data_IF_739413680487
#
_entry.id   IF_739413680487
#
_cell.length_a   1.000
_cell.length_b   1.000
_cell.length_c   1.000
_cell.angle_alpha   90.00
_cell.angle_beta   90.00
_cell.angle_gamma   90.00
#
_symmetry.space_group_name_H-M   'P 1'
#
loop_
_entity.id
_entity.type
_entity.pdbx_description
1 polymer ?
#
# COMPACT_ATOMS: atom_id res chain seq x y z
N UNK A 1 -7.78 -15.56 -0.06
CA UNK A 1 -7.71 -15.33 -1.63
C UNK A 1 -7.00 -13.43 -1.70
N UNK A 2 -7.56 -12.70 -1.38
CA UNK A 2 -7.50 -11.30 -1.28
C UNK A 2 -6.51 -10.43 -0.64
N UNK A 3 -6.43 -11.40 0.26
CA UNK A 3 -4.60 -10.99 1.26
C UNK A 3 -3.70 -11.19 1.14
N UNK A 4 -3.67 -12.81 -0.18
CA UNK A 4 -2.71 -13.16 -0.35
C UNK A 4 -2.06 -11.98 -1.88
N UNK A 5 -3.03 -11.48 -2.58
CA UNK A 5 -2.85 -10.37 -3.83
C UNK A 5 -2.48 -9.17 -2.99
N UNK A 6 -3.40 -8.66 -2.27
CA UNK A 6 -2.60 -7.55 -1.05
C UNK A 6 -0.80 -7.47 -0.87
N UNK A 7 -0.60 -8.97 0.08
CA UNK A 7 0.55 -9.08 0.03
C UNK A 7 2.00 -9.25 -1.13
N UNK A 8 1.39 -9.19 -2.12
CA UNK A 8 2.15 -9.62 -3.71
C UNK A 8 2.28 -7.75 -4.26
N UNK A 9 1.06 -7.56 -4.15
CA UNK A 9 1.19 -5.94 -4.54
C UNK A 9 2.29 -5.07 -3.86
N UNK A 10 2.07 -5.37 -2.33
CA UNK A 10 2.70 -4.30 -1.66
C UNK A 10 4.26 -4.67 -2.10
N UNK A 11 4.82 -5.93 -1.97
CA UNK A 11 5.59 -6.65 -2.36
C UNK A 11 6.62 -6.26 -3.62
N UNK A 12 5.78 -6.06 -4.55
CA UNK A 12 6.37 -5.31 -5.76
C UNK A 12 6.19 -3.93 -6.10
N UNK A 13 5.37 -3.05 -4.67
CA UNK A 13 5.75 -2.10 -5.05
C UNK A 13 6.98 -1.22 -4.91
N UNK A 14 7.41 -2.44 -3.30
CA UNK A 14 8.79 -2.01 -2.61
C UNK A 14 9.99 -2.42 -3.31
N UNK A 15 10.06 -3.42 -4.02
CA UNK A 15 10.66 -3.89 -5.07
C UNK A 15 10.93 -2.78 -6.33
N UNK A 16 9.62 -2.19 -6.65
CA UNK A 16 9.64 -1.39 -7.88
C UNK A 16 10.49 0.13 -7.56
N UNK A 17 9.94 0.12 -6.31
CA UNK A 17 10.62 1.50 -6.01
C UNK A 17 12.24 1.85 -5.22
N UNK A 18 12.48 0.30 -4.68
CA UNK A 18 13.55 -0.01 -4.29
C UNK A 18 15.08 -0.12 -5.68
N UNK A 19 14.40 -0.39 -6.54
CA UNK A 19 14.53 -0.16 -7.88
C UNK A 19 15.32 1.18 -8.79
N UNK A 20 14.19 2.06 -8.29
CA UNK A 20 13.33 3.58 -9.20
C UNK A 20 14.60 3.69 -8.39
N UNK A 21 16.00 4.40 -9.05
CA UNK A 21 16.96 5.10 -8.27
C UNK A 21 16.27 6.35 -7.38
N UNK A 22 14.97 7.27 -8.39
CA UNK A 22 14.47 7.99 -7.48
C UNK A 22 13.65 8.35 -6.54
N UNK A 23 13.55 7.19 -5.58
CA UNK A 23 12.54 7.54 -4.17
C UNK A 23 13.18 7.87 -3.33
N UNK A 24 12.83 9.18 -2.71
CA UNK A 24 13.40 8.93 -1.75
C UNK A 24 13.20 8.37 -0.39
N UNK A 25 14.35 8.05 0.92
CA UNK A 25 14.32 7.48 1.54
C UNK A 25 12.74 7.13 2.37
N UNK A 26 12.31 8.43 2.75
CA UNK A 26 11.27 8.96 3.42
C UNK A 26 10.20 8.09 2.57
N UNK A 27 9.92 8.13 1.47
CA UNK A 27 8.72 7.26 0.82
C UNK A 27 8.96 5.89 1.03
N UNK A 28 9.89 5.22 0.66
CA UNK A 28 10.22 4.01 0.93
C UNK A 28 9.70 3.11 2.76
N UNK A 29 9.97 4.38 3.49
CA UNK A 29 9.89 4.08 4.72
C UNK A 29 8.22 4.23 5.08
N UNK A 30 7.54 5.20 4.23
CA UNK A 30 6.15 4.98 4.14
C UNK A 30 5.37 3.64 3.88
N UNK A 31 6.11 3.02 2.81
CA UNK A 31 5.55 2.23 2.21
C UNK A 31 5.67 1.22 2.82
N UNK A 32 7.01 1.00 3.72
CA UNK A 32 7.03 -0.23 4.40
C UNK A 32 6.45 -0.17 5.75
N UNK A 33 5.98 1.29 6.52
CA UNK A 33 5.22 0.92 6.70
C UNK A 33 3.79 0.75 6.61
N UNK A 34 3.27 1.30 5.40
CA UNK A 34 1.63 0.73 4.87
C UNK A 34 1.78 -0.81 5.06
N UNK A 35 2.36 -1.35 4.14
CA UNK A 35 2.76 -2.75 4.16
C UNK A 35 2.94 -3.56 5.99
N UNK A 36 3.61 -3.06 6.94
CA UNK A 36 3.66 -3.94 8.06
C UNK A 36 2.24 -3.40 8.92
N UNK A 37 1.87 -2.44 8.22
CA UNK A 37 0.30 -1.83 9.05
C UNK A 37 -0.58 -2.72 8.53
N UNK A 38 -0.75 -2.87 6.94
CA UNK A 38 -1.73 -4.11 6.18
C UNK A 38 -1.62 -5.49 6.85
N UNK A 39 -0.54 -5.89 6.86
CA UNK A 39 -0.24 -6.96 7.56
C UNK A 39 -0.35 -7.28 8.82
N UNK A 40 -0.70 -6.65 9.71
CA UNK A 40 -0.80 -6.60 11.37
C UNK A 40 -2.77 -6.20 10.78
N UNK A 41 -3.12 -5.73 9.98
CA UNK A 41 -4.75 -5.63 10.30
C UNK A 41 -5.12 -6.98 9.79
N UNK A 42 -4.84 -7.71 8.60
CA UNK A 42 -4.75 -9.01 8.33
C UNK A 42 -4.54 -10.23 9.02
N UNK A 43 -3.41 -10.32 9.58
CA UNK A 43 -3.36 -10.96 10.82
C UNK A 43 -4.10 -10.95 12.15
N UNK A 44 -4.60 -9.90 12.64
CA UNK A 44 -5.41 -9.25 13.79
C UNK A 44 -6.79 -9.48 13.76
N UNK A 45 -7.61 -9.76 12.37
CA UNK A 45 -8.57 -9.62 11.62
C UNK A 45 -9.11 -8.13 12.08
N UNK A 46 -8.52 -7.59 11.96
CA UNK A 46 -8.67 -5.63 12.04
C UNK A 46 -10.46 -5.52 11.80
N UNK A 47 -11.27 -4.84 12.11
CA UNK A 47 -12.44 -3.84 12.03
C UNK A 47 -11.94 -3.18 10.74
N UNK A 48 -13.50 -2.72 9.71
CA UNK A 48 -13.41 -2.39 8.65
C UNK A 48 -12.55 -0.74 9.36
N UNK A 49 -13.20 -0.35 9.83
CA UNK A 49 -12.74 0.88 10.86
C UNK A 49 -11.17 1.57 10.61
N UNK A 50 -10.36 0.29 10.46
CA UNK A 50 -9.16 0.25 10.64
C UNK A 50 -8.26 0.12 8.89
N UNK A 51 -9.05 -0.62 8.78
CA UNK A 51 -9.04 -0.60 7.36
C UNK A 51 -8.92 0.52 6.35
N UNK A 52 -9.82 1.43 6.67
CA UNK A 52 -9.85 2.56 6.63
C UNK A 52 -9.07 3.96 6.70
N UNK A 53 -8.60 3.76 8.11
CA UNK A 53 -6.95 4.18 8.33
C UNK A 53 -5.96 3.88 7.55
N UNK A 54 -5.62 2.76 6.70
CA UNK A 54 -4.50 2.25 5.94
C UNK A 54 -5.54 2.62 4.80
N UNK A 55 -6.39 2.52 3.84
CA UNK A 55 -6.93 3.26 3.04
C UNK A 55 -6.16 4.72 2.98
N UNK A 56 -6.87 5.60 3.45
CA UNK A 56 -6.63 6.48 3.68
C UNK A 56 -5.59 7.29 3.93
N UNK A 57 -4.42 6.19 4.24
CA UNK A 57 -2.74 6.62 4.36
C UNK A 57 -2.76 6.13 2.94
N UNK A 58 -3.48 4.97 2.33
CA UNK A 58 -2.55 4.62 1.05
C UNK A 58 -2.92 5.82 -0.06
N UNK A 59 -4.39 6.36 -0.01
CA UNK A 59 -4.98 7.52 -0.75
C UNK A 59 -3.97 8.66 -1.03
N UNK A 60 -3.46 8.78 0.53
CA UNK A 60 -2.44 10.33 0.06
C UNK A 60 -1.27 9.67 -0.31
N UNK A 61 -1.10 8.60 0.02
CA UNK A 61 0.57 8.14 -0.71
C UNK A 61 0.36 8.07 -2.43
N UNK A 62 -0.96 8.00 -3.04
CA UNK A 62 -1.23 7.43 -4.12
C UNK A 62 -0.60 8.86 -4.99
N UNK A 63 -2.02 9.96 -4.04
CA UNK A 63 -1.08 11.10 -4.75
C UNK A 63 -0.18 12.28 -4.90
N UNK A 64 0.82 11.69 -3.61
CA UNK A 64 1.99 11.64 -3.84
C UNK A 64 2.78 10.99 -5.22
N UNK A 65 2.91 9.72 -5.27
CA UNK A 65 2.94 9.03 -6.31
C UNK A 65 2.64 9.52 -7.38
N UNK A 66 1.25 9.57 -7.68
CA UNK A 66 1.50 10.28 -9.64
C UNK A 66 2.08 11.14 -9.61
N UNK A 67 2.49 11.82 -8.94
CA UNK A 67 3.34 12.83 -9.95
C UNK A 67 4.89 12.24 -10.38
N UNK A 68 5.41 11.83 -9.28
CA UNK A 68 6.57 11.56 -9.21
C UNK A 68 6.90 9.89 -9.92
N UNK A 69 5.78 9.09 -9.56
CA UNK A 69 6.47 7.58 -9.81
C UNK A 69 4.86 6.99 -10.21
N UNK A 70 4.26 7.56 -11.83
CA UNK A 70 3.06 6.54 -12.04
C UNK A 70 3.09 5.35 -11.96
N UNK A 71 4.34 4.40 -11.72
CA UNK A 71 4.35 2.81 -11.71
C UNK A 71 3.85 2.73 -10.03
N UNK A 72 4.44 3.17 -9.62
CA UNK A 72 4.36 2.95 -8.15
C UNK A 72 2.61 3.22 -7.96
N UNK A 73 2.20 4.46 -8.30
CA UNK A 73 0.69 4.73 -8.39
C UNK A 73 -0.25 3.70 -8.45
N UNK A 74 0.03 3.11 -9.56
CA UNK A 74 -0.45 1.82 -10.17
C UNK A 74 -0.75 0.32 -9.12
N UNK A 75 0.36 0.21 -9.16
CA UNK A 75 0.10 -0.69 -7.56
C UNK A 75 -0.83 -0.36 -6.22
N UNK A 76 -0.61 1.21 -6.09
CA UNK A 76 -0.97 1.35 -4.70
C UNK A 76 -2.66 1.46 -4.79
N UNK A 77 -3.01 1.86 -6.12
CA UNK A 77 -4.33 1.52 -6.74
C UNK A 77 -4.87 0.48 -6.51
N UNK A 78 -4.30 -0.70 -6.67
CA UNK A 78 -4.76 -2.13 -6.66
C UNK A 78 -4.52 -2.37 -5.11
N UNK A 79 -3.75 -1.69 -4.59
CA UNK A 79 -4.41 -2.32 -2.70
C UNK A 79 -4.80 -1.73 -2.55
N UNK A 80 -5.65 -0.50 -2.89
CA UNK A 80 -6.34 0.50 -2.13
C UNK A 80 -7.87 -0.14 -2.75
N UNK A 81 -7.53 -0.56 -3.72
CA UNK A 81 -8.79 -1.65 -4.28
C UNK A 81 -9.53 -2.64 -3.43
N UNK A 82 -7.88 -3.66 -3.28
CA UNK A 82 -8.24 -4.50 -2.33
C UNK A 82 -8.50 -4.64 -1.19
N UNK A 83 -8.01 -3.41 -0.47
CA UNK A 83 -8.14 -2.88 1.36
C UNK A 83 -10.05 -2.61 1.10
N UNK A 84 -10.26 -1.78 0.42
CA UNK A 84 -11.86 -1.60 0.23
C UNK A 84 -12.38 -2.79 -0.01
N UNK A 85 -12.02 -3.66 -0.76
CA UNK A 85 -13.03 -5.24 -1.00
C UNK A 85 -12.89 -5.94 0.32
N UNK A 86 -11.64 -5.73 1.31
CA UNK A 86 -11.01 -6.45 2.48
C UNK A 86 -12.79 -5.68 4.01
N UNK A 87 -12.44 -3.90 3.44
CA UNK A 87 -13.00 -3.69 4.52
C UNK A 87 -14.84 -3.39 4.16
N UNK A 88 -15.17 -3.89 3.24
CA UNK A 88 -16.84 -4.10 3.18
C UNK A 88 -17.02 -5.19 3.13
#
# INVERSE_FOLDING_TARGET
MTNQKLKELLSSLQDTLEHTERVDAETLELVRELDAKIHRLVEAGASSGEYEGALDQAKSMEARFAVDHPVAERFLREIIDALAKVGI
#
